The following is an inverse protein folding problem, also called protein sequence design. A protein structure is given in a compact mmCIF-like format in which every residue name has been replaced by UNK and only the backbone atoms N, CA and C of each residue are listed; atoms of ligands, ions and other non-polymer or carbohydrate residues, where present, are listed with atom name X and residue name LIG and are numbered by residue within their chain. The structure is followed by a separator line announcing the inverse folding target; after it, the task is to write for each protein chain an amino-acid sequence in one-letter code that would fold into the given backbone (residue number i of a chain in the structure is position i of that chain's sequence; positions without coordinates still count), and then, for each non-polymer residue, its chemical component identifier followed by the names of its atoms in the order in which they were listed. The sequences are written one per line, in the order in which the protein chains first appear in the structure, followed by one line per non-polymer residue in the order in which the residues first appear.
data_IF_586040501376
#
_entry.id   IF_586040501376
#
_cell.length_a   1.000
_cell.length_b   1.000
_cell.length_c   1.000
_cell.angle_alpha   90.00
_cell.angle_beta   90.00
_cell.angle_gamma   90.00
#
_symmetry.space_group_name_H-M   'P 1'
#
loop_
_entity.id
_entity.type
_entity.pdbx_description
1 polymer ?
#
# COMPACT_ATOMS: atom_id res chain seq x y z
N UNK A 1 -20.95 19.29 8.31
CA UNK A 1 -20.13 19.70 9.64
C UNK A 1 -19.08 19.56 8.91
N UNK A 2 -17.82 20.97 9.70
CA UNK A 2 -16.59 20.66 9.22
C UNK A 2 -15.92 20.59 10.20
N UNK A 3 -15.19 19.85 10.43
CA UNK A 3 -14.12 19.61 12.35
C UNK A 3 -13.93 20.49 12.40
N UNK A 4 -14.11 21.21 13.50
CA UNK A 4 -12.79 22.23 14.00
C UNK A 4 -11.63 21.01 14.50
N UNK A 5 -10.55 22.04 14.13
CA UNK A 5 -9.04 21.71 14.39
C UNK A 5 -8.76 20.91 15.85
N UNK A 6 -9.44 21.52 16.57
CA UNK A 6 -9.50 20.73 17.95
C UNK A 6 -9.56 19.42 17.84
N UNK A 7 -10.70 18.92 17.32
CA UNK A 7 -11.43 17.60 17.48
C UNK A 7 -10.25 16.15 16.70
N UNK A 8 -9.83 17.22 15.30
CA UNK A 8 -8.81 16.26 15.09
C UNK A 8 -7.84 15.79 15.97
N UNK A 9 -7.16 16.91 16.68
CA UNK A 9 -6.10 16.91 17.83
C UNK A 9 -6.43 15.66 18.50
N UNK A 10 -7.39 15.77 19.24
CA UNK A 10 -8.04 15.31 20.54
C UNK A 10 -8.41 13.49 20.26
N UNK A 11 -8.89 13.31 18.82
CA UNK A 11 -9.49 12.20 18.78
C UNK A 11 -8.53 11.55 17.58
N UNK A 12 -7.72 12.09 16.94
CA UNK A 12 -7.03 11.52 15.48
C UNK A 12 -5.97 10.69 16.03
N UNK A 13 -5.66 10.05 15.73
CA UNK A 13 -3.84 8.82 15.96
C UNK A 13 -3.55 9.11 14.49
N UNK A 14 -2.46 9.06 14.37
CA UNK A 14 -1.49 8.55 13.14
C UNK A 14 -0.95 7.43 13.37
N UNK A 15 -0.83 6.36 14.73
CA UNK A 15 -0.50 5.49 15.17
C UNK A 15 -1.62 4.69 15.51
N UNK A 16 -1.62 3.10 15.31
CA UNK A 16 -2.32 1.83 15.30
C UNK A 16 -1.38 1.61 16.39
N UNK A 17 -2.09 0.96 17.48
CA UNK A 17 -1.78 0.16 18.80
C UNK A 17 -1.11 -1.41 18.77
N UNK A 18 -1.77 -1.67 16.75
CA UNK A 18 -1.05 -2.71 16.51
C UNK A 18 -0.54 -2.63 15.58
N UNK A 19 0.26 -3.92 15.68
CA UNK A 19 0.98 -4.35 14.20
C UNK A 19 0.62 -4.95 13.28
N UNK A 20 0.45 -4.39 11.55
CA UNK A 20 -0.38 -5.46 10.88
C UNK A 20 0.94 -6.40 9.91
N UNK A 21 2.05 -6.38 10.28
CA UNK A 21 2.67 -7.19 9.57
C UNK A 21 2.97 -7.23 8.24
N UNK A 22 3.10 -5.99 7.35
CA UNK A 22 2.95 -5.81 6.70
C UNK A 22 4.57 -5.20 5.60
N UNK A 23 4.58 -5.61 4.32
CA UNK A 23 6.31 -4.81 3.99
C UNK A 23 6.63 -3.79 4.72
N UNK A 24 5.58 -2.97 5.75
CA UNK A 24 6.69 -1.88 5.98
C UNK A 24 7.38 -2.70 7.48
N UNK A 25 7.48 -3.46 8.16
CA UNK A 25 7.87 -4.38 8.88
C UNK A 25 9.14 -5.30 8.76
N UNK A 26 9.28 -5.40 6.81
CA UNK A 26 10.28 -6.25 6.51
C UNK A 26 11.64 -5.63 6.78
N UNK A 27 12.02 -4.49 7.13
CA UNK A 27 13.49 -4.14 7.15
C UNK A 27 13.93 -3.36 5.96
N UNK A 28 12.97 -2.92 5.25
CA UNK A 28 13.02 -2.29 4.14
C UNK A 28 14.58 -1.65 4.03
N UNK A 29 14.68 -0.59 4.75
CA UNK A 29 16.17 0.07 4.80
C UNK A 29 17.71 -0.64 4.63
N UNK A 30 17.30 -1.54 5.42
CA UNK A 30 18.60 -2.29 5.39
C UNK A 30 18.89 -3.36 3.88
N UNK A 31 17.56 -4.15 3.81
CA UNK A 31 17.32 -4.75 2.29
C UNK A 31 17.58 -4.00 1.23
N UNK A 32 16.96 -2.69 1.37
CA UNK A 32 17.58 -1.81 -0.02
C UNK A 32 17.98 -0.52 0.20
N UNK A 33 19.04 -0.04 0.70
CA UNK A 33 19.67 1.10 0.68
C UNK A 33 19.42 1.79 -0.53
N UNK A 34 18.77 2.90 0.03
CA UNK A 34 18.88 3.86 -1.15
C UNK A 34 19.88 4.66 -1.46
N UNK A 35 20.57 4.76 -2.58
CA UNK A 35 21.93 5.82 -2.75
C UNK A 35 21.44 7.73 -3.20
N UNK A 36 19.88 7.51 -3.27
CA UNK A 36 20.13 9.01 -3.87
C UNK A 36 20.42 10.14 -2.95
N UNK A 37 20.93 11.10 -3.55
CA UNK A 37 21.68 12.05 -2.58
C UNK A 37 23.16 12.12 -2.08
N UNK A 38 23.79 10.54 -2.46
CA UNK A 38 24.72 10.20 -1.47
C UNK A 38 25.86 10.15 -3.09
N UNK A 39 25.63 10.68 -4.45
CA UNK A 39 26.41 10.52 -5.71
C UNK A 39 27.00 12.71 -5.58
N UNK A 40 27.88 13.02 -5.61
CA UNK A 40 28.18 14.21 -5.90
C UNK A 40 29.20 14.45 -7.11
N UNK A 41 29.12 15.06 -8.10
CA UNK A 41 29.89 15.62 -9.44
C UNK A 41 28.92 15.57 -10.38
N UNK A 42 29.75 16.26 -11.59
CA UNK A 42 29.23 16.55 -12.93
C UNK A 42 29.24 15.18 -13.91
N UNK A 43 27.82 14.93 -14.81
CA UNK A 43 28.02 14.17 -15.25
C UNK A 43 29.63 13.85 -16.32
N UNK A 44 30.50 13.32 -16.50
CA UNK A 44 31.60 12.83 -17.71
C UNK A 44 31.12 12.25 -18.47
N UNK A 45 29.64 11.46 -18.83
CA UNK A 45 29.52 10.45 -20.13
C UNK A 45 27.91 10.86 -20.30
N UNK A 46 27.80 10.78 -22.07
CA UNK A 46 26.42 10.69 -21.92
C UNK A 46 25.29 9.60 -21.83
N UNK A 47 24.28 9.88 -22.09
CA UNK A 47 23.32 8.31 -22.32
C UNK A 47 23.15 7.80 -23.52
N UNK A 48 24.19 8.55 -24.79
CA UNK A 48 24.27 8.18 -25.77
C UNK A 48 23.00 8.58 -26.61
N UNK A 49 22.71 7.90 -27.54
CA UNK A 49 21.35 8.68 -28.78
C UNK A 49 20.19 8.84 -27.95
N UNK A 50 20.27 8.39 -26.02
CA UNK A 50 19.02 9.03 -26.42
C UNK A 50 19.11 10.53 -25.23
N UNK A 51 19.81 11.06 -25.43
CA UNK A 51 20.38 12.55 -25.22
C UNK A 51 19.94 13.04 -26.24
N UNK A 52 19.43 12.56 -27.91
CA UNK A 52 19.34 13.22 -28.99
C UNK A 52 17.64 13.44 -28.79
N UNK A 53 16.77 12.77 -27.86
CA UNK A 53 15.34 13.30 -27.73
C UNK A 53 15.30 14.35 -26.97
N UNK A 54 14.41 14.99 -26.97
CA UNK A 54 14.22 16.17 -26.49
C UNK A 54 13.60 15.85 -24.66
N UNK A 55 13.79 16.71 -23.56
CA UNK A 55 14.22 16.32 -22.69
C UNK A 55 12.17 15.29 -21.96
N UNK A 56 10.74 16.11 -22.48
CA UNK A 56 9.57 15.56 -22.08
C UNK A 56 9.57 14.39 -23.18
N UNK A 57 10.09 14.03 -24.07
CA UNK A 57 10.23 12.32 -24.31
C UNK A 57 11.34 11.43 -23.61
N UNK A 58 12.24 12.24 -23.24
CA UNK A 58 12.83 11.18 -21.92
C UNK A 58 12.18 11.27 -21.14
N UNK A 59 11.61 11.49 -20.40
CA UNK A 59 10.92 11.86 -19.12
C UNK A 59 9.55 10.97 -19.40
N UNK A 60 9.04 11.41 -20.56
CA UNK A 60 7.80 9.65 -21.16
C UNK A 60 8.31 8.63 -20.58
N UNK A 61 9.52 8.38 -21.25
CA UNK A 61 9.66 7.18 -21.19
C UNK A 61 9.96 6.24 -19.95
N UNK A 62 10.65 7.36 -19.24
CA UNK A 62 11.29 7.05 -18.13
C UNK A 62 10.38 7.43 -16.80
N UNK A 63 9.27 7.91 -17.04
CA UNK A 63 7.56 7.39 -16.35
C UNK A 63 7.25 6.00 -16.86
N UNK A 64 7.03 5.41 -17.73
CA UNK A 64 6.75 4.52 -18.43
C UNK A 64 7.69 3.38 -18.11
N UNK A 65 8.92 3.42 -17.66
CA UNK A 65 9.15 1.98 -17.15
C UNK A 65 8.88 2.05 -15.84
N UNK A 66 8.78 0.50 -15.41
CA UNK A 66 8.77 -0.31 -13.98
C UNK A 66 9.74 0.89 -13.36
N UNK A 67 9.81 0.39 -11.49
CA UNK A 67 10.94 0.88 -11.01
C UNK A 67 12.07 -0.28 -11.06
N UNK A 68 11.91 -0.91 -10.75
CA UNK A 68 13.12 -2.19 -10.93
C UNK A 68 14.18 -1.41 -11.95
N UNK A 69 13.54 -1.37 -13.29
CA UNK A 69 14.33 -1.43 -14.46
C UNK A 69 15.02 -0.03 -14.54
N UNK A 70 13.77 1.25 -14.16
CA UNK A 70 14.73 2.57 -14.11
C UNK A 70 15.64 2.85 -12.76
N UNK A 71 15.74 1.89 -12.02
CA UNK A 71 16.93 2.02 -10.98
C UNK A 71 17.91 1.36 -11.23
N UNK A 72 17.74 0.20 -12.59
CA UNK A 72 18.45 0.05 -12.94
C UNK A 72 19.46 0.96 -13.97
N UNK A 73 18.67 1.43 -14.59
CA UNK A 73 18.83 3.04 -15.56
C UNK A 73 19.58 3.91 -14.94
N UNK A 74 19.32 4.27 -13.83
CA UNK A 74 19.75 5.38 -12.80
C UNK A 74 21.05 5.14 -12.42
N UNK A 75 21.89 3.92 -12.61
CA UNK A 75 22.75 3.55 -12.26
C UNK A 75 23.94 3.34 -13.40
N UNK A 76 23.44 3.33 -14.51
CA UNK A 76 23.94 3.12 -15.73
C UNK A 76 25.48 4.39 -15.62
N UNK A 77 24.92 5.80 -15.38
CA UNK A 77 25.95 6.58 -15.36
C UNK A 77 25.45 7.40 -14.44
N UNK A 78 26.15 9.08 -14.21
CA UNK A 78 25.73 10.10 -13.74
C UNK A 78 24.69 10.83 -14.32
N UNK A 79 24.86 10.58 -16.08
CA UNK A 79 23.90 11.70 -16.83
C UNK A 79 22.19 10.61 -16.87
N UNK A 80 22.25 9.39 -17.00
CA UNK A 80 21.17 8.62 -16.47
C UNK A 80 20.84 9.14 -15.27
N UNK A 81 21.58 9.03 -13.69
CA UNK A 81 21.42 9.43 -12.44
C UNK A 81 20.48 10.70 -12.48
N UNK A 82 20.92 11.41 -13.18
CA UNK A 82 20.28 12.92 -13.05
C UNK A 82 19.09 13.11 -13.51
N UNK A 83 18.65 12.64 -14.91
CA UNK A 83 17.12 12.07 -15.70
C UNK A 83 16.39 11.90 -14.50
N UNK A 84 16.68 10.49 -13.97
CA UNK A 84 15.79 9.92 -13.52
C UNK A 84 15.79 10.71 -12.05
N UNK A 85 16.71 11.26 -11.05
CA UNK A 85 16.50 12.33 -9.91
C UNK A 85 15.84 13.10 -10.44
N UNK A 86 15.93 13.98 -11.60
CA UNK A 86 14.96 15.19 -11.81
C UNK A 86 13.36 15.09 -12.02
N UNK A 87 12.97 13.93 -12.03
CA UNK A 87 11.75 13.18 -12.11
C UNK A 87 10.74 13.76 -11.21
N UNK A 88 9.61 14.62 -11.01
CA UNK A 88 8.57 15.06 -10.33
C UNK A 88 8.13 13.97 -9.49
N UNK A 89 7.62 13.32 -9.90
CA UNK A 89 7.33 11.24 -9.29
C UNK A 89 7.99 10.75 -8.64
N UNK A 90 9.06 10.90 -9.17
CA UNK A 90 9.87 9.81 -8.38
C UNK A 90 10.79 10.78 -7.11
N UNK A 91 11.44 12.15 -7.26
CA UNK A 91 11.73 12.84 -6.43
C UNK A 91 10.33 12.70 -5.24
N UNK A 92 9.18 12.46 -5.40
CA UNK A 92 7.47 12.64 -4.59
C UNK A 92 7.81 11.76 -3.63
N UNK A 93 7.74 10.30 -4.36
CA UNK A 93 8.11 9.12 -3.65
C UNK A 93 8.91 9.03 -2.71
N UNK A 94 9.96 9.33 -2.59
CA UNK A 94 11.68 9.60 -2.73
C UNK A 94 11.56 10.14 -1.35
N UNK A 95 11.25 11.21 -1.46
CA UNK A 95 11.03 12.35 -0.54
C UNK A 95 10.33 11.95 0.61
N UNK A 96 8.72 11.23 0.36
CA UNK A 96 7.65 11.70 1.21
C UNK A 96 7.33 9.88 1.32
N UNK A 97 7.46 8.98 0.42
CA UNK A 97 7.18 7.34 1.09
C UNK A 97 8.47 6.59 0.78
N UNK A 98 9.73 6.69 0.72
CA UNK A 98 11.02 5.67 0.10
C UNK A 98 10.66 4.42 0.76
N UNK A 99 9.93 4.11 1.20
CA UNK A 99 9.94 2.55 1.91
C UNK A 99 9.00 1.84 0.99
N UNK A 100 8.07 3.04 0.06
CA UNK A 100 7.24 2.33 -1.29
C UNK A 100 8.48 2.10 -2.31
N UNK A 101 9.59 2.63 -2.39
CA UNK A 101 10.52 2.54 -3.35
C UNK A 101 11.27 1.49 -3.04
N UNK A 102 11.53 1.00 -1.82
CA UNK A 102 12.82 -0.01 -1.03
C UNK A 102 11.64 -1.05 -1.40
N UNK A 103 10.15 -1.72 -0.98
CA UNK A 103 9.25 -2.53 -1.51
C UNK A 103 9.54 -3.37 -2.77
N UNK A 104 9.17 -2.16 -3.32
CA UNK A 104 9.00 -2.55 -4.86
C UNK A 104 10.23 -3.12 -5.46
N UNK A 105 11.89 -2.58 -5.09
CA UNK A 105 12.32 -2.84 -5.56
C UNK A 105 12.98 -4.66 -4.97
N UNK A 106 12.73 -4.35 -3.64
CA UNK A 106 12.98 -5.61 -2.75
C UNK A 106 12.32 -6.87 -3.85
N UNK A 107 11.01 -6.70 -3.55
CA UNK A 107 10.30 -7.57 -4.22
C UNK A 107 10.11 -7.96 -5.41
N UNK A 108 10.56 -6.88 -6.20
CA UNK A 108 10.76 -6.65 -7.70
C UNK A 108 9.20 -6.37 -8.51
N UNK A 109 8.81 -5.98 -7.92
CA UNK A 109 7.18 -5.61 -8.40
C UNK A 109 7.67 -4.79 -10.21
N UNK A 110 7.50 -5.49 -10.78
CA UNK A 110 8.04 -4.92 -12.22
C UNK A 110 6.44 -4.76 -13.10
N UNK A 111 5.03 -4.87 -12.82
CA UNK A 111 4.30 -4.79 -13.42
C UNK A 111 3.50 -3.49 -13.55
N UNK A 112 3.59 -2.44 -13.09
CA UNK A 112 3.41 -1.34 -13.39
C UNK A 112 4.54 -0.34 -13.04
N UNK A 113 4.35 1.13 -13.75
CA UNK A 113 5.56 1.75 -13.93
C UNK A 113 5.15 3.34 -12.91
N UNK A 114 6.17 3.77 -13.15
CA UNK A 114 5.98 5.22 -11.52
C UNK A 114 4.91 5.96 -11.95
N UNK A 115 4.48 6.45 -13.24
CA UNK A 115 3.57 7.26 -13.61
C UNK A 115 1.86 6.47 -12.77
N UNK A 116 2.02 5.34 -12.79
CA UNK A 116 0.64 4.43 -12.24
C UNK A 116 0.92 4.63 -10.68
N UNK A 117 2.04 4.50 -10.49
CA UNK A 117 2.19 4.49 -8.73
C UNK A 117 1.96 6.34 -8.24
N UNK A 118 2.71 7.14 -9.03
CA UNK A 118 2.04 7.94 -8.76
C UNK A 118 0.56 8.81 -8.96
N UNK A 119 0.12 8.31 -9.51
CA UNK A 119 -1.44 8.40 -10.21
C UNK A 119 -2.32 7.64 -8.74
N UNK A 120 -1.64 6.52 -8.38
CA UNK A 120 -2.22 5.81 -7.62
C UNK A 120 -2.02 6.24 -6.48
N UNK A 121 -0.85 6.92 -5.76
CA UNK A 121 -0.86 7.96 -4.91
C UNK A 121 -1.47 9.43 -4.71
N UNK A 122 -1.61 9.59 -5.63
CA UNK A 122 -2.82 11.11 -5.94
C UNK A 122 -4.32 10.37 -5.37
N UNK A 123 -4.63 9.17 -5.02
CA UNK A 123 -6.22 9.07 -4.98
C UNK A 123 -6.10 8.31 -3.43
N UNK A 124 -7.35 8.85 -2.66
CA UNK A 124 -7.66 8.16 -1.34
C UNK A 124 -8.14 7.09 -1.40
N UNK A 125 -9.06 6.28 -2.35
CA UNK A 125 -10.13 5.73 -2.01
C UNK A 125 -9.32 4.23 -2.05
N UNK A 126 -10.03 3.22 -1.98
CA UNK A 126 -9.73 2.02 -1.67
C UNK A 126 -10.52 1.51 -3.09
N UNK A 127 -10.10 0.82 -4.29
CA UNK A 127 -10.20 0.34 -5.34
C UNK A 127 -11.38 -1.17 -5.38
N UNK A 128 -10.94 -1.43 -4.35
CA UNK A 128 -11.88 -2.76 -4.01
C UNK A 128 -13.64 -2.41 -3.75
N UNK A 129 -14.12 -1.29 -2.59
CA UNK A 129 -15.12 -1.12 -2.02
C UNK A 129 -15.55 -0.22 -2.32
N UNK A 130 -14.59 1.45 -2.75
CA UNK A 130 -14.59 2.20 -3.11
C UNK A 130 -15.01 3.48 -2.22
N UNK A 131 -15.82 3.03 -0.58
CA UNK A 131 -16.63 3.60 0.14
C UNK A 131 -14.47 4.08 1.20
N UNK A 132 -14.05 3.43 1.82
CA UNK A 132 -13.15 3.55 2.82
C UNK A 132 -11.68 4.19 2.21
N UNK A 133 -11.18 4.85 2.92
CA UNK A 133 -9.43 4.76 2.31
C UNK A 133 -8.46 3.76 2.33
N UNK A 134 -7.89 3.86 0.80
CA UNK A 134 -7.16 2.75 1.21
C UNK A 134 -5.68 2.99 1.57
N UNK A 135 -5.84 2.60 2.60
CA UNK A 135 -4.30 3.32 3.69
C UNK A 135 -3.02 2.16 3.26
N UNK A 136 -3.23 1.36 2.47
CA UNK A 136 -2.06 0.11 1.61
C UNK A 136 -2.26 0.44 0.81
N UNK A 137 -0.95 0.07 -0.11
CA UNK A 137 -0.99 -0.83 -1.86
C UNK A 137 -1.01 -2.09 -1.50
N UNK A 138 -1.37 -2.72 -2.81
CA UNK A 138 -0.87 -3.51 -3.05
C UNK A 138 -0.13 -3.71 -4.31
N UNK A 139 0.81 -4.30 -4.01
CA UNK A 139 2.43 -3.81 -5.04
C UNK A 139 2.61 -4.86 -5.51
N UNK A 140 1.48 -6.00 -6.50
CA UNK A 140 1.27 -6.22 -7.79
C UNK A 140 0.64 -5.72 -8.80
N UNK A 141 -0.20 -5.42 -8.41
CA UNK A 141 -1.03 -4.36 -9.22
C UNK A 141 -1.41 -3.10 -8.74
N UNK A 142 -0.39 -3.00 -8.20
CA UNK A 142 -0.61 -1.15 -7.53
C UNK A 142 -1.75 -0.65 -7.17
N UNK A 143 -2.75 -1.04 -6.58
CA UNK A 143 -3.64 -0.76 -6.11
C UNK A 143 -3.89 -0.53 -4.78
N UNK A 144 -4.62 0.87 -4.99
CA UNK A 144 -4.92 1.49 -3.16
C UNK A 144 -5.74 0.81 -2.76
N UNK A 145 -5.79 0.24 -1.64
CA UNK A 145 -7.05 -1.05 -1.10
C UNK A 145 -6.71 -0.35 0.93
N UNK A 146 -8.20 -0.72 1.49
CA UNK A 146 -7.79 -0.70 2.78
C UNK A 146 -7.61 -1.97 3.53
N UNK A 147 -8.08 -1.94 5.27
CA UNK A 147 -7.55 -3.32 5.81
C UNK A 147 -7.97 -4.48 5.49
N UNK A 148 -9.86 -4.26 5.52
CA UNK A 148 -10.60 -5.37 5.49
C UNK A 148 -10.73 -5.78 3.92
N UNK A 149 -10.28 -4.92 2.65
CA UNK A 149 -10.67 -5.67 2.14
C UNK A 149 -9.42 -6.46 1.71
N UNK A 150 -8.20 -6.13 1.71
CA UNK A 150 -7.24 -6.95 1.40
C UNK A 150 -6.64 -8.14 2.22
N UNK A 151 -7.59 -7.93 3.51
CA UNK A 151 -7.42 -8.77 3.99
C UNK A 151 -9.07 -10.26 3.98
N UNK A 152 -9.86 -10.02 3.71
CA UNK A 152 -11.07 -10.62 3.66
C UNK A 152 -11.04 -10.42 1.75
N UNK A 153 -10.96 -9.82 0.87
CA UNK A 153 -11.26 -10.22 -0.32
C UNK A 153 -10.17 -11.12 -1.21
N UNK A 154 -10.43 -12.15 -1.80
CA UNK A 154 -10.29 -12.88 -2.76
C UNK A 154 -9.22 -12.62 -3.50
N UNK A 155 -9.60 -11.55 -4.29
CA UNK A 155 -8.84 -10.43 -5.18
C UNK A 155 -7.28 -9.86 -4.66
N UNK A 156 -7.45 -10.22 -3.56
CA UNK A 156 -6.06 -9.42 -2.84
C UNK A 156 -5.29 -10.81 -2.29
N UNK A 157 -5.34 -12.21 -1.99
CA UNK A 157 -4.85 -12.98 -2.10
C UNK A 157 -4.09 -13.74 -2.97
N UNK A 158 -2.58 -13.37 -3.46
CA UNK A 158 -1.39 -14.12 -4.03
C UNK A 158 -1.96 -15.41 -3.96
N UNK A 159 -1.59 -16.17 -5.07
CA UNK A 159 -1.58 -17.65 -5.33
C UNK A 159 -0.06 -17.20 -5.69
N UNK A 160 0.92 -18.46 -4.59
CA UNK A 160 2.05 -19.25 -5.25
C UNK A 160 2.63 -20.24 -6.63
N UNK A 161 3.22 -19.53 -7.17
CA UNK A 161 3.35 -20.40 -8.29
C UNK A 161 3.91 -21.68 -8.32
N UNK A 162 4.30 -22.01 -6.86
CA UNK A 162 4.90 -23.24 -6.55
C UNK A 162 3.33 -24.40 -6.11
N UNK A 163 2.36 -23.78 -5.27
CA UNK A 163 1.09 -24.74 -5.07
C UNK A 163 0.47 -24.85 -5.47
N UNK A 164 -0.39 -24.11 -6.53
CA UNK A 164 -1.56 -23.86 -7.84
C UNK A 164 -1.12 -24.20 -8.87
N UNK A 165 -0.01 -24.12 -9.49
CA UNK A 165 0.29 -24.65 -11.24
C UNK A 165 -0.48 -26.07 -11.04
N UNK A 166 -0.57 -26.94 -10.36
CA UNK A 166 -1.38 -28.64 -10.45
C UNK A 166 -2.55 -28.72 -11.17
N UNK A 167 -3.20 -27.63 -10.66
CA UNK A 167 -5.02 -27.55 -10.87
C UNK A 167 -5.24 -26.92 -11.88
N UNK A 168 -3.97 -25.64 -12.51
CA UNK A 168 -4.36 -24.77 -13.42
C UNK A 168 -3.82 -25.98 -14.74
N UNK A 169 -4.31 -25.36 -16.32
CA UNK A 169 -3.76 -24.62 -17.62
C UNK A 169 -2.62 -24.07 -18.00
N UNK A 170 -1.40 -23.48 -16.60
CA UNK A 170 -0.86 -22.22 -17.32
C UNK A 170 0.79 -23.03 -17.05
N UNK A 171 1.13 -22.52 -18.13
CA UNK A 171 2.59 -22.73 -17.81
C UNK A 171 3.42 -21.98 -17.08
N UNK A 172 4.84 -22.30 -16.63
CA UNK A 172 5.61 -21.58 -15.96
C UNK A 172 6.01 -20.03 -16.62
N UNK A 173 5.80 -19.95 -17.97
CA UNK A 173 6.08 -18.45 -18.59
C UNK A 173 5.11 -17.92 -19.00
N UNK A 174 3.48 -18.78 -18.85
CA UNK A 174 2.39 -17.91 -18.63
C UNK A 174 2.17 -17.49 -17.46
N UNK A 175 2.82 -18.04 -16.71
CA UNK A 175 3.02 -16.96 -14.82
C UNK A 175 4.03 -15.71 -15.20
N UNK A 176 5.06 -16.13 -15.40
CA UNK A 176 6.41 -15.28 -15.49
C UNK A 176 5.84 -13.80 -16.29
N UNK A 177 4.66 -14.06 -17.32
CA UNK A 177 4.21 -12.84 -17.64
C UNK A 177 2.95 -12.42 -17.17
N UNK A 178 2.64 -13.16 -16.45
CA UNK A 178 1.46 -12.22 -15.13
C UNK A 178 1.72 -11.17 -14.23
N UNK A 179 1.43 -10.27 -13.77
CA UNK A 179 1.90 -9.62 -12.79
C UNK A 179 1.97 -10.13 -11.55
N UNK A 180 3.22 -10.45 -11.12
CA UNK A 180 3.62 -10.81 -9.60
C UNK A 180 5.07 -10.41 -9.29
N UNK A 181 4.88 -10.83 -7.48
CA UNK A 181 6.47 -10.49 -6.83
C UNK A 181 6.99 -11.54 -6.70
N UNK A 182 8.27 -10.84 -5.99
CA UNK A 182 9.03 -12.30 -4.88
C UNK A 182 9.10 -11.58 -3.91
N UNK A 183 8.27 -12.80 -2.77
CA UNK A 183 8.17 -12.66 -1.18
C UNK A 183 9.67 -12.64 -0.43
N UNK A 184 9.45 -11.21 0.70
CA UNK A 184 10.79 -11.55 1.58
C UNK A 184 10.53 -12.04 2.68
N UNK A 185 11.65 -12.84 2.79
CA UNK A 185 11.30 -13.49 4.76
C UNK A 185 11.08 -12.41 5.66
N UNK A 186 9.93 -13.03 6.57
CA UNK A 186 9.61 -12.64 7.73
C UNK A 186 8.61 -12.85 7.95
N UNK A 187 8.37 -12.09 9.05
CA UNK A 187 7.19 -13.01 9.93
C UNK A 187 6.05 -11.36 9.43
N UNK A 188 4.85 -12.13 8.88
CA UNK A 188 3.49 -11.78 7.88
C UNK A 188 2.65 -12.30 8.96
N UNK A 189 1.79 -11.81 9.65
CA UNK A 189 0.41 -11.66 10.56
C UNK A 189 1.09 -12.35 12.25
N UNK A 190 -0.50 -11.71 12.96
CA UNK A 190 0.37 -12.52 14.13
C UNK A 190 0.47 -13.66 14.56
N UNK A 191 0.36 -14.71 13.96
CA UNK A 191 1.00 -16.37 14.02
C UNK A 191 2.45 -16.40 14.18
N UNK A 192 3.25 -15.01 13.88
CA UNK A 192 4.66 -15.50 13.90
C UNK A 192 5.00 -16.32 13.40
N UNK A 193 4.47 -16.92 12.17
CA UNK A 193 4.69 -18.03 11.16
C UNK A 193 6.17 -17.77 10.44
N UNK A 194 7.40 -17.71 10.56
CA UNK A 194 8.37 -16.91 9.83
C UNK A 194 8.13 -18.00 8.31
N UNK A 195 8.07 -16.66 7.50
CA UNK A 195 8.36 -17.14 6.05
C UNK A 195 9.50 -17.03 5.92
N UNK A 196 10.48 -18.01 5.90
CA UNK A 196 12.00 -18.49 5.25
C UNK A 196 12.45 -18.24 3.75
N UNK A 197 11.40 -18.29 2.69
CA UNK A 197 11.97 -18.53 1.59
C UNK A 197 11.05 -17.09 0.80
N UNK A 198 11.88 -16.70 -0.41
CA UNK A 198 11.74 -15.66 -1.57
C UNK A 198 10.68 -16.61 -2.58
N UNK A 199 9.45 -16.55 -2.55
CA UNK A 199 8.24 -17.12 -3.13
C UNK A 199 7.73 -15.73 -4.30
N UNK A 200 7.97 -16.96 -5.28
CA UNK A 200 6.81 -16.09 -6.68
C UNK A 200 5.28 -15.75 -6.30
N UNK A 201 4.79 -15.09 -6.00
CA UNK A 201 3.52 -14.78 -5.73
C UNK A 201 3.40 -14.07 -7.05
N UNK A 202 1.74 -14.20 -7.63
CA UNK A 202 1.30 -14.14 -8.70
C UNK A 202 -0.14 -13.71 -8.26
N UNK A 203 -0.96 -12.62 -9.23
CA UNK A 203 -2.30 -11.76 -9.14
C UNK A 203 -3.06 -13.05 -8.96
N UNK A 204 -3.68 -13.15 -8.73
CA UNK A 204 -4.94 -14.09 -8.65
C UNK A 204 -6.10 -14.06 -9.47
N UNK A 205 -6.16 -12.71 -9.74
CA UNK A 205 -7.61 -12.08 -10.78
C UNK A 205 -7.07 -12.41 -12.07
N UNK A 206 -5.57 -12.03 -12.32
CA UNK A 206 -4.85 -11.97 -13.50
C UNK A 206 -4.48 -13.20 -13.94
N UNK A 207 -4.32 -14.26 -13.15
CA UNK A 207 -4.33 -15.67 -13.35
C UNK A 207 -5.61 -16.47 -14.10
N UNK A 208 -7.00 -15.93 -12.91
CA UNK A 208 -7.81 -16.70 -13.12
C UNK A 208 -8.65 -15.85 -15.06
N UNK A 209 -7.95 -15.15 -15.28
CA UNK A 209 -8.29 -14.31 -16.71
C UNK A 209 -7.38 -15.15 -17.56
N UNK A 210 -6.03 -15.45 -17.12
CA UNK A 210 -5.28 -15.97 -18.12
C UNK A 210 -5.94 -17.69 -18.68
N UNK A 211 -6.10 -18.13 -17.53
CA UNK A 211 -6.62 -19.29 -17.26
C UNK A 211 -7.75 -19.48 -17.91
N UNK A 212 -8.92 -18.65 -18.21
CA UNK A 212 -10.36 -18.68 -18.92
C UNK A 212 -9.90 -18.63 -20.01
N UNK A 213 -8.63 -17.19 -20.74
CA UNK A 213 -8.68 -17.19 -21.96
C UNK A 213 -8.15 -18.46 -22.76
N UNK A 214 -6.96 -19.31 -21.98
CA UNK A 214 -6.42 -20.56 -22.82
C UNK A 214 -7.57 -21.86 -22.74
N UNK A 215 -8.47 -21.85 -21.49
CA UNK A 215 -9.44 -23.19 -21.67
C UNK A 215 -10.57 -22.22 -22.75
N UNK A 216 -10.71 -21.04 -23.12
CA UNK A 216 -12.14 -20.95 -24.03
C UNK A 216 -13.25 -20.78 -22.83
N UNK A 217 -13.30 -20.68 -21.59
CA UNK A 217 -14.39 -20.58 -20.28
C UNK A 217 -13.98 -20.70 -19.00
N UNK A 218 -14.94 -20.02 -18.46
CA UNK A 218 -14.54 -18.84 -16.92
C UNK A 218 -13.86 -20.02 -15.89
N UNK A 219 -12.36 -19.50 -15.20
CA UNK A 219 -11.84 -20.49 -14.87
C UNK A 219 -12.06 -19.73 -13.61
N UNK A 220 -12.36 -20.14 -12.41
CA UNK A 220 -11.70 -19.79 -10.75
C UNK A 220 -10.54 -20.87 -10.23
N UNK A 221 -9.62 -20.59 -9.80
CA UNK A 221 -8.75 -21.19 -9.34
C UNK A 221 -9.14 -21.19 -7.86
N UNK A 222 -9.09 -22.35 -7.02
CA UNK A 222 -9.67 -22.32 -6.43
C UNK A 222 -8.70 -22.42 -4.96
N UNK A 223 -8.60 -20.81 -4.28
CA UNK A 223 -7.16 -21.48 -3.47
C UNK A 223 -8.49 -22.02 -1.82
N UNK A 224 -7.73 -22.64 -1.12
CA UNK A 224 -7.87 -23.27 0.08
C UNK A 224 -8.56 -22.56 0.54
N UNK A 225 -9.89 -22.58 1.66
CA UNK A 225 -10.62 -21.70 2.36
C UNK A 225 -9.35 -21.88 3.57
N UNK A 226 -8.53 -22.41 4.24
CA UNK A 226 -7.56 -21.97 5.18
C UNK A 226 -7.24 -20.35 4.68
N UNK A 227 -6.69 -20.19 3.40
CA UNK A 227 -5.95 -19.01 2.84
C UNK A 227 -7.37 -17.48 3.07
N UNK A 228 -8.56 -17.76 3.32
CA UNK A 228 -9.42 -16.80 3.60
C UNK A 228 -9.39 -16.25 4.60
N UNK A 229 -8.47 -16.22 6.23
CA UNK A 229 -8.36 -15.81 7.13
C UNK A 229 -7.43 -14.88 6.79
N UNK A 230 -7.50 -13.55 8.04
CA UNK A 230 -6.88 -12.54 7.89
C UNK A 230 -5.35 -13.25 8.42
N UNK A 231 -5.12 -14.16 8.53
CA UNK A 231 -3.46 -15.30 9.33
C UNK A 231 -3.25 -15.46 8.18
N UNK A 232 -3.32 -15.42 6.49
CA UNK A 232 -3.05 -15.60 5.72
C UNK A 232 -1.41 -15.14 5.64
N UNK A 233 -0.41 -15.84 5.59
CA UNK A 233 1.29 -14.73 5.17
C UNK A 233 1.52 -14.11 3.62
N UNK A 234 1.07 -14.77 2.88
CA UNK A 234 0.82 -14.36 1.65
C UNK A 234 0.32 -12.97 1.07
N UNK A 235 -1.04 -12.47 2.00
CA UNK A 235 -1.94 -11.59 2.13
C UNK A 235 -1.15 -10.03 1.93
N UNK A 236 0.04 -10.07 3.10
CA UNK A 236 0.22 -9.40 3.37
C UNK A 236 2.19 -9.35 2.98
N UNK A 237 2.34 -10.38 2.34
CA UNK A 237 3.97 -10.22 1.67
C UNK A 237 3.74 -8.80 0.61
N UNK A 238 2.68 -8.81 0.16
CA UNK A 238 2.91 -7.45 -0.79
C UNK A 238 2.00 -6.70 -0.62
N UNK A 239 1.71 -5.99 0.46
CA UNK A 239 1.00 -4.84 0.99
C UNK A 239 2.24 -3.80 1.74
N UNK A 240 1.98 -2.63 1.30
CA UNK A 240 2.53 -1.67 2.26
C UNK A 240 1.94 -0.70 2.72
N UNK A 241 2.07 -0.02 3.43
CA UNK A 241 0.83 1.28 4.03
C UNK A 241 1.55 2.55 3.07
N UNK A 242 0.58 3.16 2.42
CA UNK A 242 0.71 4.60 1.68
C UNK A 242 -0.14 5.42 1.84
N UNK A 243 0.86 6.92 1.80
CA UNK A 243 0.00 8.40 1.84
C UNK A 243 -0.34 8.48 0.65
N UNK A 244 -1.65 9.54 0.33
CA UNK A 244 -1.94 10.05 -0.60
C UNK A 244 -1.15 11.56 -0.72
N UNK A 245 -0.76 11.73 -2.12
CA UNK A 245 -0.49 13.09 -2.53
C UNK A 245 -1.63 13.63 -2.36
N UNK A 246 -1.68 15.60 -1.78
CA UNK A 246 -2.18 16.53 -2.35
C UNK A 246 -2.22 16.74 -3.88
N UNK A 247 -3.60 17.63 -4.48
CA UNK A 247 -3.43 17.96 -5.48
C UNK A 247 -2.65 18.54 -5.97
N UNK A 248 -1.54 18.90 -5.31
CA UNK A 248 -0.80 20.20 -5.66
C UNK A 248 0.68 18.94 -5.97
N UNK A 249 0.60 17.78 -5.68
CA UNK A 249 1.77 16.48 -5.65
C UNK A 249 2.89 17.46 -4.35
N UNK A 250 2.82 18.54 -3.51
CA UNK A 250 3.51 18.89 -2.66
C UNK A 250 3.60 18.50 -1.31
N UNK A 251 2.76 17.97 -0.86
CA UNK A 251 2.49 16.81 0.34
C UNK A 251 1.97 15.66 0.47
N UNK A 252 2.51 14.86 1.11
CA UNK A 252 1.89 13.20 1.29
C UNK A 252 1.16 13.65 2.86
N UNK A 253 0.14 12.82 2.85
CA UNK A 253 -0.62 12.67 4.28
C UNK A 253 -1.23 11.37 4.61
N UNK A 254 -1.17 10.62 5.20
CA UNK A 254 -1.28 9.24 5.70
C UNK A 254 -2.42 8.66 6.12
N UNK A 255 -3.55 9.37 6.54
CA UNK A 255 -5.23 9.27 7.10
C UNK A 255 -4.30 9.18 8.41
N UNK A 256 -5.37 9.22 9.29
CA UNK A 256 -5.38 9.26 10.87
C UNK A 256 -6.56 7.93 11.35
N UNK A 257 -6.24 7.66 12.21
CA UNK A 257 -7.85 6.87 12.85
C UNK A 257 -8.23 7.19 13.57
N UNK A 258 -8.95 6.34 13.99
CA UNK A 258 -9.94 6.85 15.73
C UNK A 258 -9.56 6.55 16.54
N UNK A 259 -9.04 7.14 17.78
CA UNK A 259 -8.79 6.62 19.06
C UNK A 259 -9.81 6.10 19.87
N UNK A 260 -11.19 6.17 19.81
CA UNK A 260 -12.34 5.65 20.40
C UNK A 260 -12.27 3.89 19.71
N UNK A 261 -12.49 3.83 18.48
CA UNK A 261 -12.46 2.86 17.73
C UNK A 261 -11.33 2.35 18.22
N UNK A 262 -10.08 2.42 18.37
CA UNK A 262 -8.72 1.63 18.50
C UNK A 262 -8.70 0.98 20.20
N UNK A 263 -9.74 1.74 21.00
CA UNK A 263 -9.92 1.79 22.35
C UNK A 263 -10.88 0.78 22.72
N UNK A 264 -11.28 0.38 21.56
CA UNK A 264 -13.00 -0.71 21.48
C UNK A 264 -12.13 -2.08 21.53
N UNK A 265 -12.45 -2.78 22.56
CA UNK A 265 -11.57 -4.51 22.36
C UNK A 265 -12.53 -5.34 21.98
N UNK A 266 -13.67 -4.61 21.15
CA UNK A 266 -14.28 -5.88 20.29
C UNK A 266 -13.63 -5.76 19.54
N UNK A 267 -13.19 -6.91 18.66
CA UNK A 267 -12.54 -6.93 16.85
C UNK A 267 -13.11 -6.48 16.20
N UNK A 268 -13.96 -5.60 16.06
CA UNK A 268 -14.50 -5.02 14.70
C UNK A 268 -13.34 -4.47 13.62
N UNK A 269 -13.67 -4.51 12.70
CA UNK A 269 -12.90 -4.27 11.54
C UNK A 269 -12.59 -2.38 11.71
N UNK A 270 -13.22 -1.23 12.50
CA UNK A 270 -13.25 -0.62 12.28
C UNK A 270 -11.97 0.18 13.14
N UNK A 271 -11.44 -0.67 13.77
CA UNK A 271 -9.87 -0.37 14.57
C UNK A 271 -8.96 -0.04 13.69
N UNK A 272 -9.23 -0.48 12.42
CA UNK A 272 -8.06 -0.59 11.49
C UNK A 272 -8.02 0.55 10.66
N UNK A 273 -9.94 0.97 10.51
CA UNK A 273 -9.89 1.87 9.56
C UNK A 273 -9.05 3.81 9.50
N UNK A 274 -8.82 3.65 8.58
CA UNK A 274 -8.21 4.99 8.74
C UNK A 274 -8.83 5.94 7.97
N UNK A 275 -8.61 7.55 8.00
CA UNK A 275 -9.52 8.22 7.44
C UNK A 275 -9.00 9.76 6.68
N UNK A 276 -9.21 10.32 5.90
CA UNK A 276 -9.34 11.56 5.24
C UNK A 276 -9.46 12.53 6.46
N UNK A 277 -9.02 13.28 6.13
CA UNK A 277 -9.74 14.68 7.21
C UNK A 277 -11.34 14.84 7.06
N UNK A 278 -11.40 14.97 5.88
CA UNK A 278 -13.06 14.71 5.52
C UNK A 278 -13.93 13.73 6.13
N UNK A 279 -13.58 12.50 5.98
CA UNK A 279 -13.95 11.32 6.16
C UNK A 279 -13.99 11.54 7.77
N UNK A 280 -12.93 11.70 8.47
CA UNK A 280 -13.10 12.06 9.81
C UNK A 280 -14.10 12.35 10.58
N UNK A 281 -14.43 13.80 9.73
CA UNK A 281 -15.40 14.60 10.33
C UNK A 281 -16.87 13.89 10.07
N UNK A 282 -16.68 12.96 8.86
CA UNK A 282 -18.24 12.32 8.71
C UNK A 282 -18.05 11.22 9.78
N UNK A 283 -17.10 10.60 10.06
CA UNK A 283 -17.44 9.04 10.73
C UNK A 283 -17.46 9.85 12.54
N UNK A 284 -16.92 10.43 12.90
CA UNK A 284 -17.34 11.38 13.96
C UNK A 284 -18.49 11.80 14.59
N UNK A 285 -19.25 12.48 13.46
CA UNK A 285 -20.36 12.77 12.83
C UNK A 285 -21.74 12.10 13.22
N UNK A 286 -21.19 10.58 12.32
CA UNK A 286 -22.14 9.60 12.64
C UNK A 286 -21.62 8.24 13.52
N UNK A 287 -20.90 8.12 14.22
CA UNK A 287 -20.59 7.11 15.64
C UNK A 287 -20.80 8.05 16.76
N UNK A 288 -20.37 9.20 17.13
CA UNK A 288 -20.45 10.03 17.85
C UNK A 288 -19.15 10.51 18.63
N UNK A 289 -19.22 11.28 18.87
CA UNK A 289 -18.15 11.97 20.03
C UNK A 289 -19.88 12.31 20.59
N UNK A 290 -20.47 11.47 21.95
CA UNK A 290 -21.19 11.17 22.37
C UNK A 290 -21.64 13.20 22.87
N UNK A 291 -23.12 13.16 22.09
CA UNK A 291 -23.40 14.53 22.18
C UNK A 291 -23.76 14.83 23.71
N UNK A 292 -24.15 14.04 24.77
CA UNK A 292 -24.46 14.12 26.13
C UNK A 292 -23.28 14.28 27.29
N UNK A 293 -22.19 14.47 26.79
CA UNK A 293 -21.11 15.49 27.77
C UNK A 293 -21.69 16.86 27.91
N UNK A 294 -22.95 17.04 28.80
CA UNK A 294 -23.53 18.34 28.87
C UNK A 294 -22.18 19.47 29.71
N UNK A 295 -22.21 20.46 29.41
CA UNK A 295 -20.60 20.96 30.03
C UNK A 295 -21.35 21.66 31.58
N UNK A 296 -22.37 21.25 31.89
CA UNK A 296 -23.46 21.84 32.70
C UNK A 296 -23.64 21.08 33.88
N UNK A 297 -23.13 19.62 33.67
CA UNK A 297 -23.25 18.39 34.80
C UNK A 297 -22.21 18.31 35.73
N UNK A 298 -22.68 19.25 37.20
CA UNK A 298 -22.04 19.19 38.56
C UNK A 298 -21.82 17.77 38.60
N UNK A 299 -20.20 17.57 39.21
CA UNK A 299 -20.19 16.30 39.48
C UNK A 299 -20.29 15.99 40.95
N UNK A 300 -21.16 16.34 41.71
CA UNK A 300 -21.47 16.37 43.06
C UNK A 300 -23.12 16.26 43.89
N UNK A 301 -23.69 16.11 42.40
CA UNK A 301 -25.50 15.41 42.53
C UNK A 301 -25.14 13.96 42.50
N UNK A 302 -25.92 13.66 43.64
CA UNK A 302 -25.62 12.33 44.35
C UNK A 302 -27.12 12.24 44.08
N UNK A 303 -27.07 10.71 43.86
CA UNK A 303 -28.64 9.78 43.04
C UNK A 303 -29.52 9.58 44.62
N UNK A 304 -29.03 9.65 45.79
CA UNK A 304 -29.75 8.87 46.90
C UNK A 304 -30.62 10.11 48.18
N UNK A 305 -31.77 10.85 47.66
CA UNK A 305 -32.42 11.53 48.59
C UNK A 305 -33.70 11.03 48.17
N UNK A 306 -34.34 9.67 48.76
CA UNK A 306 -35.49 9.61 48.51
C UNK A 306 -35.89 9.67 50.27
N UNK A 307 -36.73 10.71 49.88
CA UNK A 307 -37.20 10.67 50.98
C UNK A 307 -38.95 10.58 50.86
N UNK A 308 -39.23 9.94 52.16
CA UNK A 308 -40.91 9.24 52.14
C UNK A 308 -41.60 10.53 52.21
#
# INVERSE_FOLDING_TARGET
MLLTPDRLEKYGSHTLSIVDYTLDDAHLETRCPLDNGRHNGQPKHSVGRLDLLPYELISQVLLALDLPSRTAFRRVNRRAMGLVDSLHEYQMVLKHCPNILRAIISINAKHFDLATLYRTLCTTKCAACNGSFGSYLYLITCKRVCYSCFTEKSAYLPVSAMLDIRNTSLSRDDLKSLPHIFSLPGYYTKSKNLARGRTMLVDLQSMNKRASEIRGTKVFIRVSTQCATTDENRRHMAIISAPYFSSSGRSAHWGFYCAKCNEDKEESMLDRSKYTEKEFANHMAEYGIDPHEDPYKDPHEDPDEVEW
#
